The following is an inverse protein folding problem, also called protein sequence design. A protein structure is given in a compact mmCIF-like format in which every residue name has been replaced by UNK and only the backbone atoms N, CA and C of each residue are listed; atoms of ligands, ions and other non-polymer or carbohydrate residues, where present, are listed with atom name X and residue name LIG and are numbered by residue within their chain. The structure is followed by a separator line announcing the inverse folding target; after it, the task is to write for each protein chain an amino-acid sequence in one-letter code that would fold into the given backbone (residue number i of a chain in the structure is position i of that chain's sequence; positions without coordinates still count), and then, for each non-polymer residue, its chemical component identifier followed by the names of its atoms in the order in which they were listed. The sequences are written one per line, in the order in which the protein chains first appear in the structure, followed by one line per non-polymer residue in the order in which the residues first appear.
data_IF_009502620537
#
_entry.id   IF_009502620537
#
_cell.length_a   1.000
_cell.length_b   1.000
_cell.length_c   1.000
_cell.angle_alpha   90.00
_cell.angle_beta   90.00
_cell.angle_gamma   90.00
#
_symmetry.space_group_name_H-M   'P 1'
#
loop_
_entity.id
_entity.type
_entity.pdbx_description
1 polymer ?
#
# COMPACT_ATOMS: atom_id res chain seq x y z
N UNK A 1 -22.91 -37.19 -0.21
CA UNK A 1 -24.69 -35.85 -0.05
C UNK A 1 -25.32 -36.20 -1.03
N UNK A 2 -25.49 -37.13 -1.97
CA UNK A 2 -26.00 -37.46 -3.37
C UNK A 2 -27.48 -38.06 -2.33
N UNK A 3 -27.83 -37.82 -1.49
CA UNK A 3 -29.07 -38.36 -0.88
C UNK A 3 -30.13 -37.45 -0.56
N UNK A 4 -29.86 -36.17 -0.50
CA UNK A 4 -30.67 -34.95 0.15
C UNK A 4 -31.01 -34.04 -1.45
N UNK A 5 -30.37 -34.65 -2.57
CA UNK A 5 -30.60 -33.29 -3.55
C UNK A 5 -30.40 -32.18 -3.49
N UNK A 6 -29.19 -32.00 -2.77
CA UNK A 6 -28.19 -30.38 -2.18
C UNK A 6 -27.18 -30.92 -3.27
N UNK A 7 -27.33 -30.19 -4.42
CA UNK A 7 -25.86 -30.21 -5.54
C UNK A 7 -25.38 -29.06 -5.02
N UNK A 8 -23.97 -28.85 -4.28
CA UNK A 8 -23.64 -27.87 -4.28
C UNK A 8 -23.39 -27.42 -5.20
N UNK A 9 -23.89 -25.82 -5.75
CA UNK A 9 -23.52 -24.85 -6.73
C UNK A 9 -22.64 -24.62 -7.58
N UNK A 10 -21.72 -25.30 -7.95
CA UNK A 10 -20.11 -25.23 -8.68
C UNK A 10 -19.82 -23.75 -8.45
N UNK A 11 -18.61 -23.62 -7.88
CA UNK A 11 -18.36 -22.27 -7.56
C UNK A 11 -17.87 -21.85 -8.59
N UNK A 12 -18.01 -20.68 -8.93
CA UNK A 12 -17.72 -20.13 -10.16
C UNK A 12 -16.19 -20.32 -10.17
N UNK A 13 -15.68 -20.25 -11.22
CA UNK A 13 -14.52 -20.73 -11.34
C UNK A 13 -13.62 -19.02 -10.76
N UNK A 14 -12.66 -19.13 -9.53
CA UNK A 14 -12.34 -17.93 -9.38
C UNK A 14 -11.50 -17.56 -9.99
N UNK A 15 -11.75 -16.61 -10.86
CA UNK A 15 -10.97 -16.07 -11.92
C UNK A 15 -9.90 -15.80 -11.65
N UNK A 16 -8.92 -16.12 -11.68
CA UNK A 16 -7.38 -16.00 -11.09
C UNK A 16 -6.88 -14.28 -11.40
N UNK A 17 -7.12 -13.85 -10.49
CA UNK A 17 -6.32 -11.99 -10.77
C UNK A 17 -5.69 -12.02 -10.93
N UNK A 18 -5.37 -12.15 -12.38
CA UNK A 18 -3.77 -11.52 -13.05
C UNK A 18 -3.61 -10.29 -12.64
N UNK A 19 -2.70 -9.62 -11.74
CA UNK A 19 -1.81 -8.40 -12.11
C UNK A 19 -1.47 -7.70 -13.42
N UNK A 20 -2.18 -6.52 -13.44
CA UNK A 20 -1.80 -5.43 -14.66
C UNK A 20 -1.03 -5.98 -14.99
N UNK A 21 -1.07 -6.45 -16.41
CA UNK A 21 0.46 -6.56 -17.53
C UNK A 21 0.67 -5.29 -18.91
N UNK A 22 0.99 -4.10 -17.74
CA UNK A 22 1.17 -3.06 -18.49
C UNK A 22 1.95 -2.87 -18.68
N UNK A 23 2.29 -1.74 -20.34
CA UNK A 23 3.43 -1.54 -19.89
C UNK A 23 4.26 -0.79 -19.29
N UNK A 24 5.32 -1.21 -18.71
CA UNK A 24 6.22 -1.17 -17.58
C UNK A 24 6.86 0.04 -18.45
N UNK A 25 6.78 1.28 -18.78
CA UNK A 25 7.79 2.67 -18.92
C UNK A 25 8.88 2.71 -17.96
N UNK A 26 9.88 2.32 -17.75
CA UNK A 26 10.66 2.19 -16.61
C UNK A 26 11.06 1.44 -15.29
N UNK A 27 11.41 0.77 -15.18
CA UNK A 27 11.70 0.00 -14.07
C UNK A 27 12.22 0.35 -12.55
N UNK A 28 11.58 0.61 -11.68
CA UNK A 28 12.32 0.95 -10.82
C UNK A 28 12.74 -0.06 -9.66
N UNK A 29 13.72 0.30 -9.25
CA UNK A 29 14.04 -1.31 -7.97
C UNK A 29 13.30 -1.17 -7.33
N UNK A 30 12.80 -2.50 -6.72
CA UNK A 30 12.22 -2.79 -5.49
C UNK A 30 13.06 -2.77 -4.36
N UNK A 31 13.13 -1.62 -3.64
CA UNK A 31 14.07 -1.60 -2.58
C UNK A 31 13.30 -2.44 -1.20
N UNK A 32 12.12 -3.02 -1.36
CA UNK A 32 11.66 -3.65 -0.27
C UNK A 32 12.11 -5.60 -0.38
N UNK A 33 12.52 -5.47 -1.74
CA UNK A 33 13.09 -7.08 -1.77
C UNK A 33 14.46 -7.59 -1.64
N UNK A 34 14.71 -8.90 -0.19
CA UNK A 34 15.92 -8.97 0.16
C UNK A 34 16.16 -10.42 -0.61
N UNK A 35 17.34 -10.04 -1.44
CA UNK A 35 17.55 -11.61 -2.24
C UNK A 35 18.07 -12.32 -1.43
N UNK A 36 17.71 -13.59 -1.31
CA UNK A 36 18.61 -14.42 -1.13
C UNK A 36 18.62 -15.70 -1.44
N UNK A 37 20.08 -16.03 -1.95
CA UNK A 37 20.74 -17.06 -2.87
C UNK A 37 21.21 -18.17 -1.79
N UNK A 38 20.30 -19.64 -2.12
CA UNK A 38 20.78 -20.78 -1.40
C UNK A 38 21.64 -21.33 -2.66
N UNK A 39 22.57 -21.57 -1.84
CA UNK A 39 24.13 -22.13 -2.59
C UNK A 39 24.23 -23.37 -3.40
N UNK A 40 23.15 -24.41 -2.20
CA UNK A 40 22.80 -25.39 -2.24
C UNK A 40 21.84 -26.12 -3.27
N UNK A 41 20.52 -25.20 -3.51
CA UNK A 41 19.69 -25.23 -4.38
C UNK A 41 19.86 -24.51 -5.62
N UNK A 42 20.16 -23.45 -6.07
CA UNK A 42 20.87 -22.64 -6.73
C UNK A 42 19.44 -21.93 -7.33
N UNK A 43 18.26 -21.88 -6.30
CA UNK A 43 17.42 -20.75 -6.24
C UNK A 43 17.27 -19.63 -5.55
N UNK A 44 16.91 -18.37 -6.12
CA UNK A 44 16.93 -17.37 -6.25
C UNK A 44 15.54 -17.06 -5.37
N UNK A 45 15.14 -16.68 -3.96
CA UNK A 45 14.43 -16.83 -3.14
C UNK A 45 13.98 -15.03 -3.01
N UNK A 46 12.93 -14.20 -3.09
CA UNK A 46 12.66 -12.73 -2.94
C UNK A 46 11.85 -12.82 -1.50
N UNK A 47 12.62 -12.37 -0.41
CA UNK A 47 11.79 -11.91 0.47
C UNK A 47 11.58 -10.49 0.44
N UNK A 48 10.26 -9.92 1.13
CA UNK A 48 10.00 -8.87 1.38
C UNK A 48 10.59 -8.19 2.37
N UNK A 49 11.04 -7.19 2.99
CA UNK A 49 11.55 -6.91 3.73
C UNK A 49 10.78 -5.64 4.49
N UNK A 50 9.92 -5.94 5.64
CA UNK A 50 9.41 -4.78 6.15
C UNK A 50 9.27 -4.12 6.95
N UNK A 51 10.49 -4.69 7.93
CA UNK A 51 11.07 -4.23 9.28
C UNK A 51 11.82 -2.78 9.04
N UNK A 52 11.20 -2.09 9.94
CA UNK A 52 11.94 -0.59 10.01
C UNK A 52 12.32 -0.15 11.29
N UNK A 53 13.18 0.53 11.18
CA UNK A 53 13.88 1.14 12.27
C UNK A 53 14.02 2.72 12.95
N UNK A 54 13.10 3.49 12.00
CA UNK A 54 12.93 4.76 12.38
C UNK A 54 11.20 4.83 11.91
N UNK A 55 10.69 6.41 12.02
CA UNK A 55 9.50 6.58 11.65
C UNK A 55 9.54 7.17 10.45
N UNK A 56 8.71 6.82 9.63
CA UNK A 56 8.35 7.61 8.38
C UNK A 56 9.45 7.12 7.07
N UNK A 57 9.89 5.77 7.32
CA UNK A 57 11.00 5.25 6.66
C UNK A 57 10.44 4.49 5.36
N UNK A 58 9.40 3.95 5.87
CA UNK A 58 8.58 3.03 5.34
C UNK A 58 6.99 3.16 5.40
N UNK A 59 6.07 3.77 4.29
CA UNK A 59 4.97 3.94 4.31
C UNK A 59 4.21 2.46 3.26
N UNK A 60 2.53 2.39 3.90
CA UNK A 60 2.18 1.25 3.66
C UNK A 60 0.76 2.42 3.15
N UNK A 61 0.24 2.05 1.83
CA UNK A 61 -1.22 2.38 1.44
C UNK A 61 -2.25 1.46 1.02
N UNK A 62 -3.79 1.32 1.30
CA UNK A 62 -4.43 0.08 0.56
C UNK A 62 -5.69 1.38 0.26
N UNK A 63 -6.61 0.96 -0.58
CA UNK A 63 -7.53 1.49 -0.50
C UNK A 63 -8.96 0.59 -0.46
N UNK A 64 -9.41 0.77 0.62
CA UNK A 64 -11.05 0.04 1.19
C UNK A 64 -12.03 1.13 0.64
N UNK A 65 -12.68 0.44 0.21
CA UNK A 65 -14.77 0.88 -0.26
C UNK A 65 -15.76 0.58 0.87
N UNK A 66 -16.58 1.27 0.83
CA UNK A 66 -17.61 1.85 1.70
C UNK A 66 -18.54 1.57 0.87
N UNK A 67 -19.75 0.87 0.83
CA UNK A 67 -20.94 1.28 0.78
C UNK A 67 -21.92 2.28 1.51
N UNK A 68 -22.28 3.18 1.03
CA UNK A 68 -23.54 4.09 2.05
C UNK A 68 -25.17 3.95 1.39
N UNK A 69 -26.20 4.25 1.80
CA UNK A 69 -27.56 4.24 1.58
C UNK A 69 -27.74 5.58 0.34
N UNK A 70 -27.09 6.10 -0.05
CA UNK A 70 -26.73 7.31 -1.07
C UNK A 70 -25.72 7.13 -2.24
N UNK A 71 -24.26 6.72 -1.91
CA UNK A 71 -23.00 6.48 -2.81
C UNK A 71 -22.17 5.23 -2.26
N UNK A 72 -21.10 5.19 -2.66
CA UNK A 72 -19.93 4.21 -2.54
C UNK A 72 -18.51 5.37 -2.73
N UNK A 73 -18.20 4.89 -1.53
CA UNK A 73 -16.98 5.79 -0.23
C UNK A 73 -15.77 5.00 -0.81
N UNK A 74 -14.48 5.39 -1.00
CA UNK A 74 -13.24 4.93 -0.77
C UNK A 74 -12.74 5.98 -0.19
N UNK A 75 -11.68 5.18 0.88
CA UNK A 75 -10.93 5.76 2.03
C UNK A 75 -9.51 5.21 1.48
N UNK A 76 -8.55 5.86 1.35
CA UNK A 76 -7.47 5.75 1.06
C UNK A 76 -6.40 6.39 2.21
N UNK A 77 -5.84 5.41 2.95
CA UNK A 77 -5.22 6.14 3.66
C UNK A 77 -4.04 5.72 3.94
N UNK A 78 -2.77 6.55 4.50
CA UNK A 78 -1.01 6.24 4.05
C UNK A 78 -0.63 5.89 5.63
N UNK A 79 -0.37 4.91 6.02
CA UNK A 79 0.37 4.25 7.32
C UNK A 79 1.48 4.38 7.50
N UNK A 80 2.23 5.19 8.65
CA UNK A 80 3.43 4.73 8.96
C UNK A 80 4.28 3.41 9.31
N UNK A 81 4.80 2.86 9.18
CA UNK A 81 4.66 0.92 9.06
C UNK A 81 5.79 0.93 10.42
N UNK A 82 6.62 2.07 10.82
CA UNK A 82 7.20 2.18 11.88
C UNK A 82 6.24 2.62 13.30
N UNK A 83 5.63 3.60 13.28
CA UNK A 83 4.92 4.62 14.65
C UNK A 83 3.08 4.19 14.28
N UNK A 84 3.17 3.49 13.41
CA UNK A 84 1.54 2.41 13.49
C UNK A 84 0.32 3.95 13.05
N UNK A 85 1.05 5.01 12.81
CA UNK A 85 0.26 6.09 12.65
C UNK A 85 -0.05 6.43 11.06
N UNK A 86 -1.68 7.09 10.89
CA UNK A 86 -1.66 7.38 10.01
C UNK A 86 -1.27 8.85 9.67
N UNK A 87 -0.50 8.86 8.38
CA UNK A 87 0.15 9.94 8.09
C UNK A 87 -0.56 11.17 6.93
N UNK A 88 -1.50 10.16 6.33
CA UNK A 88 -2.01 10.96 5.10
C UNK A 88 -3.17 9.64 4.82
N UNK A 89 -4.73 10.80 4.19
CA UNK A 89 -5.83 9.82 3.72
C UNK A 89 -6.51 10.99 3.12
N UNK A 90 -7.04 10.49 2.07
CA UNK A 90 -8.33 10.99 1.50
C UNK A 90 -9.85 9.60 1.13
N UNK A 91 -10.80 11.05 1.25
CA UNK A 91 -12.00 9.81 1.12
C UNK A 91 -12.30 10.66 -0.22
N UNK A 92 -13.24 9.36 -1.16
CA UNK A 92 -13.50 9.94 -2.90
C UNK A 92 -14.53 9.13 -2.70
N UNK A 93 -15.59 9.50 -3.68
CA UNK A 93 -16.76 8.79 -4.19
C UNK A 93 -15.80 7.97 -5.14
N UNK A 94 -15.18 8.68 -6.08
CA UNK A 94 -14.63 7.65 -7.37
C UNK A 94 -13.25 7.55 -7.25
N UNK A 95 -12.54 6.05 -7.29
CA UNK A 95 -11.33 6.34 -6.90
C UNK A 95 -10.40 6.36 -8.38
N UNK A 96 -9.44 7.21 -7.71
CA UNK A 96 -8.59 8.29 -9.13
C UNK A 96 -7.15 8.25 -8.39
N UNK A 97 -6.49 8.66 -9.74
CA UNK A 97 -5.09 8.93 -9.24
C UNK A 97 -4.84 10.23 -8.22
N UNK A 98 -6.27 11.29 -8.76
CA UNK A 98 -6.20 12.60 -7.67
C UNK A 98 -6.32 12.00 -6.50
N UNK A 99 -7.17 11.30 -5.76
CA UNK A 99 -7.27 10.80 -4.84
C UNK A 99 -5.47 10.32 -4.00
N UNK A 100 -4.92 9.63 -4.76
CA UNK A 100 -3.65 9.40 -4.08
C UNK A 100 -2.26 10.65 -4.24
N UNK A 101 -2.99 11.69 -4.74
CA UNK A 101 -1.61 12.30 -5.04
C UNK A 101 -2.54 13.14 -3.71
N UNK A 102 -3.40 13.42 -3.71
CA UNK A 102 -4.02 14.29 -2.79
C UNK A 102 -3.45 13.62 -1.22
N UNK A 103 -3.74 12.67 -0.91
CA UNK A 103 -3.22 11.63 0.17
C UNK A 103 -1.61 11.62 0.52
N UNK A 104 -0.80 11.53 -0.77
CA UNK A 104 0.21 11.95 -1.06
C UNK A 104 0.57 13.24 -0.31
N UNK A 105 0.27 14.26 -0.99
CA UNK A 105 0.23 15.62 -0.42
C UNK A 105 0.47 16.41 0.89
N UNK A 106 -1.27 15.41 1.59
CA UNK A 106 -1.20 15.30 3.06
C UNK A 106 0.39 14.65 3.88
N UNK A 107 0.72 13.88 3.00
CA UNK A 107 1.48 13.06 4.07
C UNK A 107 2.60 13.83 3.70
N UNK A 108 3.44 13.93 2.83
CA UNK A 108 4.20 14.72 2.67
C UNK A 108 4.37 16.22 2.93
N UNK A 109 3.17 17.19 3.15
CA UNK A 109 3.52 18.43 4.25
C UNK A 109 3.52 18.08 5.72
N UNK A 110 2.90 17.14 6.48
CA UNK A 110 3.02 16.81 7.90
C UNK A 110 4.37 16.36 8.03
N UNK A 111 5.00 15.31 7.22
CA UNK A 111 6.24 15.01 7.40
C UNK A 111 7.54 16.20 7.24
N UNK A 112 7.67 17.67 6.21
CA UNK A 112 8.27 18.50 6.14
C UNK A 112 7.83 19.47 6.98
N UNK A 113 6.97 20.04 7.80
CA UNK A 113 6.25 20.27 8.99
C UNK A 113 6.91 19.96 10.16
N UNK A 114 6.92 18.47 10.34
CA UNK A 114 7.88 17.94 11.33
C UNK A 114 9.17 18.10 11.63
N UNK A 115 9.59 17.52 10.27
CA UNK A 115 11.45 17.88 10.30
C UNK A 115 11.81 19.33 10.10
N UNK A 116 10.96 20.55 9.62
CA UNK A 116 11.17 22.12 10.23
C UNK A 116 11.52 22.66 11.27
N UNK A 117 10.65 22.32 12.41
CA UNK A 117 11.11 22.55 13.81
C UNK A 117 12.48 22.39 13.89
N UNK A 118 13.25 21.15 13.48
CA UNK A 118 14.44 20.96 14.24
C UNK A 118 15.39 21.37 13.47
N UNK A 119 15.56 21.53 12.01
CA UNK A 119 16.48 22.29 11.52
C UNK A 119 16.43 23.85 10.80
N UNK A 120 15.48 24.34 11.13
CA UNK A 120 15.66 26.03 11.27
C UNK A 120 15.87 26.54 12.61
N UNK A 121 15.95 25.80 13.93
CA UNK A 121 16.02 26.02 15.06
C UNK A 121 17.68 26.27 15.03
N UNK A 122 18.69 26.02 14.58
CA UNK A 122 19.72 25.89 14.37
C UNK A 122 20.86 26.60 13.40
N UNK A 123 19.62 27.45 12.59
CA UNK A 123 19.97 28.54 11.82
C UNK A 123 19.44 29.87 12.50
N UNK A 124 19.38 29.92 13.52
CA UNK A 124 19.24 31.50 14.08
C UNK A 124 20.21 32.60 13.84
N UNK A 125 20.07 32.98 13.16
CA UNK A 125 20.68 34.68 12.94
C UNK A 125 20.64 35.34 13.80
#
# INVERSE_FOLDING_TARGET
MSHMGLYALNPTPKQRYNSYKGEMNGTCKNLLLDKRENKYIRKTYFNINLKTTSVNQKWTTDVSDFKTAMSKLYLSPILDMHSRKIVGYDISTTPSLFQTYRMLDMAFSKFFHSNQGWQYQHFSY
#
